data_IF_083720306696
#
_entry.id   IF_083720306696
#
_cell.length_a   1.000
_cell.length_b   1.000
_cell.length_c   1.000
_cell.angle_alpha   90.00
_cell.angle_beta   90.00
_cell.angle_gamma   90.00
#
_symmetry.space_group_name_H-M   'P 1'
#
loop_
_entity.id
_entity.type
_entity.pdbx_description
1 polymer ?
#
# COMPACT_ATOMS: atom_id res chain seq x y z
N UNK A 1 -44.05 -37.06 -11.80
CA UNK A 1 -45.08 -37.25 -10.67
C UNK A 1 -44.82 -35.37 -10.62
N UNK A 2 -45.91 -34.99 -10.85
CA UNK A 2 -45.71 -33.37 -10.66
C UNK A 2 -46.36 -33.02 -9.57
N UNK A 3 -45.71 -32.30 -8.78
CA UNK A 3 -45.86 -31.81 -7.49
C UNK A 3 -46.11 -30.41 -7.55
N UNK A 4 -47.51 -30.18 -7.48
CA UNK A 4 -48.01 -28.93 -7.68
C UNK A 4 -48.10 -28.62 -6.52
N UNK A 5 -47.18 -27.32 -6.53
CA UNK A 5 -47.15 -26.45 -4.91
C UNK A 5 -48.44 -25.88 -4.56
N UNK A 6 -49.10 -26.32 -3.71
CA UNK A 6 -50.42 -25.61 -3.03
C UNK A 6 -49.98 -23.73 -2.84
N UNK A 7 -51.21 -23.19 -3.18
CA UNK A 7 -50.93 -21.75 -2.93
C UNK A 7 -50.47 -21.37 -1.62
N UNK A 8 -51.23 -21.49 -0.39
CA UNK A 8 -51.03 -21.77 0.83
C UNK A 8 -49.63 -21.68 0.60
N UNK A 9 -48.60 -22.74 0.59
CA UNK A 9 -47.46 -23.23 0.73
C UNK A 9 -46.35 -22.36 -0.14
N UNK A 10 -46.86 -21.35 -1.42
CA UNK A 10 -46.08 -21.19 -2.28
C UNK A 10 -46.48 -19.24 -1.62
N UNK A 11 -47.22 -18.87 -1.15
CA UNK A 11 -47.51 -17.80 -0.03
C UNK A 11 -46.78 -17.61 0.94
N UNK A 12 -46.29 -19.07 1.82
CA UNK A 12 -45.88 -18.62 3.06
C UNK A 12 -44.20 -18.57 2.68
N UNK A 13 -43.97 -19.74 1.29
CA UNK A 13 -42.65 -19.55 1.01
C UNK A 13 -42.13 -18.20 0.20
N UNK A 14 -42.97 -17.59 -0.01
CA UNK A 14 -42.80 -16.00 -0.57
C UNK A 14 -42.71 -14.79 0.55
N UNK A 15 -43.74 -15.18 1.46
CA UNK A 15 -43.85 -14.11 2.68
C UNK A 15 -42.53 -14.09 3.61
N UNK A 16 -42.18 -15.45 3.75
CA UNK A 16 -40.57 -15.82 4.36
C UNK A 16 -39.19 -15.06 3.86
N UNK A 17 -39.34 -15.30 2.21
CA UNK A 17 -38.58 -14.51 1.29
C UNK A 17 -38.54 -13.11 1.61
N UNK A 18 -40.00 -12.85 1.36
CA UNK A 18 -39.81 -11.34 1.92
C UNK A 18 -39.19 -10.58 3.30
N UNK A 19 -40.02 -11.56 4.21
CA UNK A 19 -39.13 -11.22 5.72
C UNK A 19 -37.63 -11.17 5.57
N UNK A 20 -37.08 -11.81 5.38
CA UNK A 20 -36.03 -11.84 4.62
C UNK A 20 -35.40 -11.04 4.22
N UNK A 21 -35.35 -10.60 2.90
CA UNK A 21 -35.21 -9.58 1.87
C UNK A 21 -34.78 -8.73 2.21
N UNK A 22 -35.80 -8.07 3.73
CA UNK A 22 -36.60 -6.75 4.28
C UNK A 22 -35.63 -6.65 5.43
N UNK A 23 -35.78 -7.72 6.40
CA UNK A 23 -35.11 -7.75 7.83
C UNK A 23 -33.74 -7.73 7.69
N UNK A 24 -32.94 -8.56 6.38
CA UNK A 24 -31.50 -8.74 6.48
C UNK A 24 -30.82 -6.90 5.85
N UNK A 25 -31.32 -6.58 5.19
CA UNK A 25 -30.84 -4.89 5.56
C UNK A 25 -30.89 -3.76 5.99
N UNK A 26 -32.35 -4.01 6.99
CA UNK A 26 -32.57 -3.23 8.07
C UNK A 26 -31.52 -3.84 9.26
N UNK A 27 -31.36 -5.00 9.23
CA UNK A 27 -30.36 -5.53 10.45
C UNK A 27 -29.04 -5.04 10.04
N UNK A 28 -28.72 -4.84 8.90
CA UNK A 28 -26.84 -4.84 8.63
C UNK A 28 -26.93 -3.33 8.59
N UNK A 29 -27.92 -2.47 8.73
CA UNK A 29 -28.16 -1.11 8.64
C UNK A 29 -27.82 -0.70 9.71
N UNK A 30 -28.67 -1.49 10.82
CA UNK A 30 -28.57 -0.86 12.24
C UNK A 30 -27.80 -1.94 12.89
N UNK A 31 -26.52 -2.74 12.40
CA UNK A 31 -25.16 -3.29 13.25
C UNK A 31 -24.33 -2.61 12.24
N UNK A 32 -24.43 -1.39 11.03
CA UNK A 32 -23.59 -0.76 10.71
C UNK A 32 -22.33 -1.11 10.23
N UNK A 33 -22.70 -2.61 9.55
CA UNK A 33 -22.10 -3.52 8.82
C UNK A 33 -22.22 -3.18 7.10
N UNK A 34 -20.72 -2.73 6.77
CA UNK A 34 -20.74 -2.41 5.38
C UNK A 34 -20.06 -2.86 4.59
N UNK A 35 -20.96 -3.78 3.97
CA UNK A 35 -20.26 -5.10 2.62
C UNK A 35 -19.99 -4.83 1.34
N UNK A 36 -20.17 -3.12 1.46
CA UNK A 36 -20.05 -2.92 -0.07
C UNK A 36 -18.88 -1.54 0.05
N UNK A 37 -17.41 -1.14 -0.01
CA UNK A 37 -16.39 -0.29 0.59
C UNK A 37 -16.89 0.81 -0.72
N UNK A 38 -17.06 2.16 0.15
CA UNK A 38 -16.71 3.16 -1.03
C UNK A 38 -15.25 3.73 -1.31
N UNK A 39 -15.51 4.17 -2.56
CA UNK A 39 -13.49 4.33 -2.74
C UNK A 39 -13.67 5.57 -2.49
N UNK A 40 -12.50 5.53 -1.50
CA UNK A 40 -11.77 7.34 -1.45
C UNK A 40 -10.60 7.62 -2.06
N UNK A 41 -10.85 9.27 -2.55
CA UNK A 41 -9.83 9.75 -3.90
C UNK A 41 -9.10 10.39 -2.67
N UNK A 42 -8.01 10.54 -3.20
CA UNK A 42 -6.69 11.31 -2.87
C UNK A 42 -6.49 12.57 -3.81
N UNK A 43 -7.26 13.85 -2.97
CA UNK A 43 -7.53 15.16 -3.88
C UNK A 43 -6.19 15.75 -4.26
N UNK A 44 -5.16 15.88 -3.40
CA UNK A 44 -3.99 17.11 -3.49
C UNK A 44 -3.17 15.91 -4.32
N UNK A 45 -2.57 14.95 -3.75
CA UNK A 45 -0.57 14.54 -3.71
C UNK A 45 -0.97 13.30 -4.41
N UNK A 46 -1.56 12.98 -5.52
CA UNK A 46 -1.76 11.55 -6.32
C UNK A 46 0.09 11.03 -6.62
N UNK A 47 0.57 9.76 -6.81
CA UNK A 47 1.84 8.90 -6.91
C UNK A 47 2.64 10.02 -7.59
N UNK A 48 2.19 9.79 -9.17
CA UNK A 48 2.86 10.58 -10.38
C UNK A 48 3.24 11.65 -9.88
N UNK A 49 2.56 12.93 -9.08
CA UNK A 49 2.99 14.24 -8.14
C UNK A 49 4.02 13.97 -7.24
N UNK A 50 4.84 12.58 -6.75
CA UNK A 50 6.18 12.58 -6.01
C UNK A 50 7.24 13.50 -6.96
N UNK A 51 7.84 14.74 -5.85
CA UNK A 51 8.59 15.31 -6.23
C UNK A 51 9.74 14.15 -7.12
N UNK A 52 10.12 14.66 -8.39
CA UNK A 52 11.01 14.29 -9.37
C UNK A 52 12.76 13.97 -8.23
N UNK A 53 12.58 14.62 -7.10
CA UNK A 53 14.14 15.88 -6.86
C UNK A 53 14.52 14.84 -5.94
N UNK A 54 15.79 14.70 -5.75
CA UNK A 54 16.39 14.17 -5.04
C UNK A 54 15.78 13.29 -3.11
N UNK A 55 15.81 12.22 -3.34
CA UNK A 55 15.69 11.40 -2.01
C UNK A 55 17.00 11.55 -0.86
N UNK A 56 16.98 12.55 -0.09
CA UNK A 56 17.74 12.87 1.15
C UNK A 56 18.10 12.42 2.45
N UNK A 57 18.71 11.75 2.45
CA UNK A 57 18.86 11.19 4.02
C UNK A 57 19.72 11.67 4.54
N UNK A 58 20.62 13.05 4.93
CA UNK A 58 20.69 13.66 6.06
C UNK A 58 21.52 14.92 5.23
N UNK A 59 21.17 15.71 5.33
CA UNK A 59 21.42 16.85 4.23
C UNK A 59 22.15 17.11 3.04
N UNK A 60 22.37 16.02 2.72
CA UNK A 60 22.83 15.64 1.16
C UNK A 60 21.60 14.60 0.63
N UNK A 61 21.63 14.63 -1.07
CA UNK A 61 20.38 13.76 -1.82
C UNK A 61 21.24 12.29 -1.50
N UNK A 62 20.98 11.25 -0.89
CA UNK A 62 21.83 9.63 -1.14
C UNK A 62 21.26 9.37 -2.49
N UNK A 63 19.82 9.50 -2.88
CA UNK A 63 19.42 8.82 -3.83
C UNK A 63 19.04 9.97 -5.21
N UNK A 64 19.56 9.59 -6.31
CA UNK A 64 19.18 10.48 -7.49
C UNK A 64 18.03 9.66 -8.14
N UNK A 65 17.01 10.66 -9.14
CA UNK A 65 16.37 9.68 -9.75
C UNK A 65 17.30 9.19 -11.25
N UNK A 66 16.87 8.55 -11.80
CA UNK A 66 17.86 8.34 -13.02
C UNK A 66 16.87 7.35 -14.32
N UNK A 67 16.81 8.07 -15.83
CA UNK A 67 16.10 7.58 -16.82
C UNK A 67 14.67 8.74 -16.91
N UNK A 68 14.23 8.28 -18.13
CA UNK A 68 12.37 8.88 -18.72
C UNK A 68 12.04 7.92 -17.35
N UNK A 69 10.76 8.48 -17.09
CA UNK A 69 9.69 7.71 -16.25
C UNK A 69 8.67 7.05 -17.88
N UNK A 70 9.10 6.07 -18.12
CA UNK A 70 8.06 5.58 -18.92
C UNK A 70 6.82 5.16 -18.55
N UNK A 71 6.10 6.20 -19.17
CA UNK A 71 4.24 5.48 -18.48
C UNK A 71 3.83 3.91 -19.11
N UNK A 72 3.29 3.51 -17.98
CA UNK A 72 2.48 2.27 -18.07
C UNK A 72 1.64 2.41 -19.59
N UNK A 73 1.58 1.42 -20.92
CA UNK A 73 0.74 1.11 -21.62
C UNK A 73 -0.87 1.12 -21.32
N UNK A 74 -1.54 1.07 -22.38
CA UNK A 74 -3.14 1.29 -22.00
C UNK A 74 -3.36 -0.07 -21.06
N UNK A 75 -2.82 -1.28 -21.49
CA UNK A 75 -3.02 -2.81 -21.56
C UNK A 75 -2.15 -2.60 -20.01
N UNK A 76 -0.68 -2.41 -19.77
CA UNK A 76 -0.21 -2.63 -18.80
C UNK A 76 -0.93 -1.65 -17.69
N UNK A 77 -1.85 -0.59 -17.42
CA UNK A 77 -2.74 -0.28 -16.62
C UNK A 77 -4.03 -0.32 -16.28
N UNK A 78 -4.69 -1.17 -17.36
CA UNK A 78 -5.48 -2.14 -16.93
C UNK A 78 -5.41 -3.09 -16.23
N UNK A 79 -4.70 -3.78 -16.45
CA UNK A 79 -4.04 -5.09 -15.59
C UNK A 79 -3.75 -4.56 -14.49
N UNK A 80 -3.17 -3.29 -14.47
CA UNK A 80 -2.85 -2.72 -13.38
C UNK A 80 -3.74 -2.47 -12.41
N UNK A 81 -4.75 -2.28 -13.04
CA UNK A 81 -5.97 -2.14 -12.37
C UNK A 81 -6.47 -0.17 -12.02
N UNK A 82 -5.23 -0.18 -12.13
CA UNK A 82 -5.35 1.91 -11.06
C UNK A 82 -4.64 2.37 -12.12
N UNK A 83 -4.87 3.96 -12.37
CA UNK A 83 -4.10 5.04 -13.11
C UNK A 83 -3.11 5.81 -12.05
N UNK A 84 -3.09 5.44 -10.70
CA UNK A 84 -2.61 6.26 -9.42
C UNK A 84 -1.26 5.29 -9.24
N UNK A 85 -0.04 5.24 -10.15
CA UNK A 85 0.98 4.64 -10.13
C UNK A 85 2.06 5.65 -10.33
N UNK A 86 3.36 5.46 -9.74
CA UNK A 86 4.12 5.57 -10.05
C UNK A 86 5.30 4.52 -10.18
N UNK A 87 6.57 4.56 -11.72
CA UNK A 87 7.48 3.75 -11.78
C UNK A 87 8.61 4.47 -12.42
N UNK A 88 9.79 4.35 -11.68
CA UNK A 88 10.98 4.98 -11.32
C UNK A 88 12.29 4.58 -11.34
N UNK A 89 13.23 4.42 -11.60
CA UNK A 89 14.66 4.25 -10.95
C UNK A 89 15.54 5.62 -10.61
N UNK A 90 16.20 5.00 -9.58
CA UNK A 90 16.82 5.59 -8.58
C UNK A 90 18.11 5.29 -8.78
N UNK A 91 19.32 6.24 -8.44
CA UNK A 91 20.73 5.56 -8.56
C UNK A 91 21.24 6.42 -7.07
N UNK A 92 22.18 5.64 -6.61
CA UNK A 92 23.18 6.08 -5.57
C UNK A 92 23.84 6.99 -5.62
N UNK A 93 23.63 7.87 -4.59
CA UNK A 93 24.85 8.90 -5.00
C UNK A 93 26.22 9.24 -3.90
N UNK A 94 27.32 9.29 -4.56
CA UNK A 94 28.73 9.17 -3.29
C UNK A 94 28.48 7.54 -2.82
N UNK A 95 28.63 6.49 -3.36
CA UNK A 95 28.86 5.56 -3.00
C UNK A 95 30.36 5.63 -1.92
N UNK A 96 30.21 4.41 -0.82
CA UNK A 96 31.49 4.79 -0.34
C UNK A 96 32.94 4.18 -1.57
N UNK A 97 34.10 4.10 -1.06
CA UNK A 97 34.91 4.07 -2.07
C UNK A 97 35.41 2.95 -2.13
N UNK A 98 35.40 2.19 -3.56
CA UNK A 98 35.23 0.87 -3.96
C UNK A 98 33.95 0.10 -4.43
N UNK A 99 33.00 0.75 -4.08
CA UNK A 99 31.77 0.12 -4.26
C UNK A 99 31.01 0.96 -5.80
N UNK A 100 30.47 -0.36 -6.59
CA UNK A 100 29.60 0.53 -7.61
C UNK A 100 28.58 1.09 -7.45
N UNK A 101 27.81 2.54 -7.27
CA UNK A 101 26.59 2.54 -7.42
C UNK A 101 25.69 1.88 -7.33
N UNK A 102 24.64 1.50 -6.15
CA UNK A 102 23.41 0.76 -6.05
C UNK A 102 22.41 1.26 -7.22
N UNK A 103 21.10 0.84 -7.60
CA UNK A 103 20.28 1.01 -8.40
C UNK A 103 19.25 0.23 -7.78
N UNK A 104 17.52 0.93 -7.70
CA UNK A 104 16.31 0.40 -7.60
C UNK A 104 15.55 1.23 -8.92
N UNK A 105 14.33 0.29 -8.46
CA UNK A 105 13.23 0.99 -9.19
C UNK A 105 12.12 0.76 -8.25
N UNK A 106 11.67 2.05 -8.00
CA UNK A 106 10.82 2.44 -7.22
C UNK A 106 9.17 2.32 -7.63
N UNK A 107 8.37 1.42 -7.45
CA UNK A 107 7.11 1.01 -7.75
C UNK A 107 5.60 1.54 -6.79
N UNK A 108 4.63 2.38 -7.09
CA UNK A 108 4.09 2.39 -6.07
C UNK A 108 2.34 2.94 -7.10
N UNK A 109 2.00 2.05 -6.91
CA UNK A 109 0.00 2.01 -6.74
C UNK A 109 -0.88 2.38 -5.73
N UNK A 110 -1.48 2.92 -5.84
CA UNK A 110 -2.66 3.15 -5.20
C UNK A 110 -4.11 2.46 -5.63
N UNK A 111 -5.28 2.09 -4.40
CA UNK A 111 -6.48 1.36 -5.07
C UNK A 111 -7.14 1.47 -4.12
N UNK A 112 -8.43 1.59 -4.54
CA UNK A 112 -9.46 2.16 -3.99
C UNK A 112 -10.85 1.64 -3.71
N UNK A 113 -11.74 1.30 -3.03
CA UNK A 113 -13.19 1.25 -3.41
C UNK A 113 -13.38 -0.80 -3.53
N UNK A 114 -12.28 -1.36 -3.51
CA UNK A 114 -12.14 -2.84 -3.86
C UNK A 114 -12.03 -3.43 -2.80
N UNK A 115 -12.73 -4.61 -2.05
CA UNK A 115 -12.83 -5.54 -0.92
C UNK A 115 -11.98 -6.59 -1.74
N UNK A 116 -12.47 -6.65 -2.66
CA UNK A 116 -12.45 -8.59 -3.22
C UNK A 116 -10.62 -8.73 -4.29
N UNK A 117 -10.69 -7.32 -4.79
CA UNK A 117 -9.24 -7.62 -5.82
C UNK A 117 -8.00 -7.84 -4.77
N UNK A 118 -7.18 -9.07 -5.09
CA UNK A 118 -6.22 -9.33 -4.94
C UNK A 118 -4.88 -8.36 -5.43
N UNK A 119 -4.54 -7.67 -4.45
CA UNK A 119 -3.15 -7.09 -4.68
C UNK A 119 -2.21 -7.56 -5.94
N UNK A 120 -2.03 -6.97 -7.01
CA UNK A 120 -0.63 -7.30 -8.02
C UNK A 120 0.55 -7.20 -7.07
N UNK A 121 1.20 -8.58 -7.50
CA UNK A 121 2.61 -8.49 -6.14
C UNK A 121 3.79 -9.39 -7.19
N UNK A 122 5.52 -9.16 -7.25
CA UNK A 122 6.02 -9.38 -8.01
C UNK A 122 6.25 -10.75 -8.11
N UNK A 123 5.86 -11.38 -7.44
CA UNK A 123 5.65 -13.10 -7.28
C UNK A 123 4.63 -13.82 -8.22
N UNK A 124 3.90 -12.61 -8.65
CA UNK A 124 3.05 -13.39 -9.88
C UNK A 124 3.08 -12.22 -11.33
N UNK A 125 3.45 -10.87 -10.55
CA UNK A 125 3.86 -10.07 -11.76
C UNK A 125 4.98 -11.00 -13.03
N UNK A 126 6.18 -10.64 -12.22
CA UNK A 126 7.56 -10.66 -12.53
C UNK A 126 7.40 -12.24 -13.41
N UNK A 127 6.61 -13.45 -12.60
CA UNK A 127 6.65 -15.09 -12.94
C UNK A 127 5.97 -14.66 -14.39
N UNK A 128 4.61 -13.92 -14.52
CA UNK A 128 3.70 -13.90 -15.85
C UNK A 128 4.63 -13.55 -16.57
N UNK A 129 6.24 -12.06 -16.74
CA UNK A 129 7.04 -11.92 -17.87
C UNK A 129 7.96 -12.74 -17.39
N UNK A 130 8.13 -14.11 -17.50
CA UNK A 130 8.99 -15.00 -17.79
C UNK A 130 10.09 -14.97 -16.68
N UNK A 131 9.92 -14.37 -15.54
CA UNK A 131 11.20 -14.53 -14.58
C UNK A 131 11.18 -15.46 -13.56
N UNK A 132 11.84 -16.14 -13.43
CA UNK A 132 11.96 -17.68 -12.36
C UNK A 132 11.99 -16.99 -11.20
N UNK A 133 11.20 -17.43 -10.17
CA UNK A 133 11.64 -17.26 -8.51
C UNK A 133 13.00 -18.11 -8.44
N UNK A 134 13.61 -17.61 -7.89
CA UNK A 134 15.26 -18.67 -7.43
C UNK A 134 14.97 -19.03 -5.75
N UNK A 135 13.87 -18.01 -5.12
CA UNK A 135 13.79 -18.85 -3.82
C UNK A 135 12.38 -18.31 -2.94
N UNK A 136 12.14 -18.80 -1.71
CA UNK A 136 11.24 -18.26 -1.24
C UNK A 136 11.04 -16.81 -0.79
N UNK A 137 10.32 -16.02 -0.77
CA UNK A 137 10.07 -15.39 -0.07
C UNK A 137 10.07 -14.81 1.08
N UNK A 138 10.24 -13.60 2.01
CA UNK A 138 10.10 -13.60 3.57
C UNK A 138 10.13 -12.22 3.95
N UNK A 139 9.97 -11.93 4.99
CA UNK A 139 9.51 -10.86 5.63
C UNK A 139 10.73 -10.65 6.11
N UNK A 140 11.54 -9.40 5.85
CA UNK A 140 12.43 -8.55 6.20
C UNK A 140 11.81 -7.53 7.25
N UNK A 141 11.80 -7.42 8.12
CA UNK A 141 12.22 -5.96 9.15
C UNK A 141 12.88 -4.66 8.61
N UNK A 142 12.14 -3.39 8.68
CA UNK A 142 12.41 -2.04 8.42
C UNK A 142 12.61 -0.98 9.47
N UNK A 143 13.92 -1.48 9.98
CA UNK A 143 14.00 -0.18 11.13
C UNK A 143 13.72 1.60 10.84
N UNK A 144 12.92 1.82 11.12
CA UNK A 144 12.64 3.29 10.30
C UNK A 144 13.91 4.22 11.13
N UNK A 145 14.94 5.42 11.09
CA UNK A 145 15.47 5.84 11.59
C UNK A 145 14.68 7.19 10.96
N UNK A 146 13.85 7.57 11.91
CA UNK A 146 13.06 9.18 11.65
C UNK A 146 13.81 10.07 12.56
N UNK A 147 14.54 9.73 13.24
CA UNK A 147 15.30 10.81 14.21
C UNK A 147 15.30 12.23 13.62
N UNK A 148 15.33 12.57 12.56
CA UNK A 148 15.53 13.49 11.37
C UNK A 148 14.51 14.22 11.20
N UNK A 149 13.43 13.71 11.24
CA UNK A 149 12.23 14.10 10.57
C UNK A 149 10.80 14.80 11.91
N UNK A 150 11.88 14.62 13.37
CA UNK A 150 10.41 15.53 14.00
C UNK A 150 9.59 14.51 14.50
N UNK A 151 9.67 13.19 14.81
CA UNK A 151 8.82 12.24 14.94
C UNK A 151 8.72 12.41 16.84
N UNK A 152 7.14 12.37 16.96
CA UNK A 152 6.33 12.72 17.89
C UNK A 152 5.15 11.87 17.83
N UNK A 153 4.91 11.24 19.50
CA UNK A 153 3.28 10.94 19.25
C UNK A 153 2.01 11.97 19.12
N UNK A 154 1.21 11.67 17.51
CA UNK A 154 0.11 13.02 18.04
C UNK A 154 -0.22 13.55 18.83
N UNK A 155 -0.19 14.78 19.35
CA UNK A 155 -0.87 15.06 20.27
C UNK A 155 -2.21 15.12 20.13
N UNK A 156 -2.97 15.59 19.18
CA UNK A 156 -4.03 16.33 18.39
C UNK A 156 -4.97 14.81 18.93
N UNK A 157 -5.28 13.58 18.63
CA UNK A 157 -5.93 12.51 18.82
C UNK A 157 -5.78 11.70 20.09
N UNK A 158 -7.01 10.97 20.33
CA UNK A 158 -7.00 9.95 21.08
C UNK A 158 -6.41 8.72 20.62
N UNK A 159 -5.10 8.52 21.16
CA UNK A 159 -4.10 7.05 21.28
C UNK A 159 -4.72 5.92 21.39
N UNK A 160 -5.57 5.58 22.50
CA UNK A 160 -6.34 5.23 22.89
C UNK A 160 -7.54 4.35 22.11
N UNK A 161 -8.12 4.84 20.71
CA UNK A 161 -8.87 4.95 20.20
C UNK A 161 -8.11 4.70 18.77
N UNK A 162 -7.29 5.56 18.44
CA UNK A 162 -6.45 5.23 16.89
C UNK A 162 -5.79 4.64 16.68
N UNK A 163 -4.95 3.80 18.16
CA UNK A 163 -3.33 3.30 18.47
C UNK A 163 -2.72 4.32 18.48
N UNK A 164 -1.14 3.91 18.45
CA UNK A 164 -0.07 4.74 18.30
C UNK A 164 0.02 5.04 16.91
N UNK A 165 -0.01 6.39 16.92
CA UNK A 165 0.05 7.17 15.62
C UNK A 165 1.03 8.50 15.79
N UNK A 166 2.36 8.53 14.81
CA UNK A 166 3.11 9.11 15.31
C UNK A 166 3.10 9.86 13.93
N UNK A 167 3.71 11.60 14.10
CA UNK A 167 3.60 12.37 13.46
C UNK A 167 5.38 12.92 12.78
N UNK A 168 5.21 12.92 11.57
CA UNK A 168 6.56 12.87 10.64
C UNK A 168 6.10 14.65 9.62
N UNK A 169 7.62 15.22 9.69
CA UNK A 169 7.81 16.66 8.82
C UNK A 169 7.89 16.47 7.56
N UNK A 170 7.07 16.24 6.38
CA UNK A 170 7.42 16.04 4.89
C UNK A 170 8.59 17.47 4.53
N UNK A 171 9.27 16.77 3.78
CA UNK A 171 9.82 17.94 3.19
C UNK A 171 9.39 18.89 2.04
N UNK A 172 9.00 18.17 0.88
CA UNK A 172 8.02 18.96 0.00
C UNK A 172 7.00 19.92 0.59
N UNK A 173 6.29 19.93 1.83
CA UNK A 173 5.62 20.67 2.43
C UNK A 173 5.64 20.86 3.57
N UNK A 174 6.49 20.36 4.38
CA UNK A 174 6.79 21.25 5.85
C UNK A 174 5.95 20.84 6.89
N UNK A 175 5.07 20.55 6.48
CA UNK A 175 3.69 20.03 7.18
C UNK A 175 4.08 19.29 7.81
N UNK A 176 3.57 19.02 8.81
CA UNK A 176 2.84 17.49 9.77
C UNK A 176 2.69 16.82 9.13
N UNK A 177 2.76 15.08 8.99
CA UNK A 177 1.57 14.09 8.36
C UNK A 177 1.89 12.99 9.34
N UNK A 178 0.72 12.29 9.51
CA UNK A 178 0.72 11.09 10.30
C UNK A 178 1.18 10.23 9.88
N UNK A 179 1.99 9.25 10.06
CA UNK A 179 2.43 8.12 9.62
C UNK A 179 1.67 7.04 10.08
N UNK A 180 1.10 6.01 9.33
CA UNK A 180 0.50 4.62 9.42
C UNK A 180 0.56 4.12 11.06
N UNK A 181 -0.42 3.98 11.64
CA UNK A 181 -0.56 2.75 13.01
C UNK A 181 0.41 1.76 12.67
N UNK A 182 0.87 1.35 14.12
CA UNK A 182 2.18 0.08 13.97
C UNK A 182 2.80 0.28 12.95
N UNK A 183 3.52 1.21 12.49
CA UNK A 183 5.33 1.58 11.79
C UNK A 183 6.42 1.60 12.45
N UNK A 184 6.45 1.30 13.69
CA UNK A 184 7.28 0.16 14.21
C UNK A 184 7.78 -1.25 13.91
N UNK A 185 6.16 -1.37 13.81
CA UNK A 185 6.57 -2.82 12.63
C UNK A 185 6.67 -3.16 11.73
N UNK A 186 6.56 -2.09 10.97
CA UNK A 186 7.22 -2.29 9.06
C UNK A 186 8.08 -3.23 8.73
N UNK A 187 7.68 -3.75 7.80
CA UNK A 187 8.45 -4.91 7.44
C UNK A 187 8.01 -5.52 5.73
N UNK A 188 8.98 -5.24 5.12
CA UNK A 188 8.86 -5.75 3.53
C UNK A 188 8.70 -7.44 2.79
N UNK A 189 7.86 -7.83 2.28
CA UNK A 189 8.50 -9.17 1.68
C UNK A 189 8.92 -9.21 0.42
N UNK A 190 10.94 -10.09 0.78
CA UNK A 190 11.15 -9.65 0.07
C UNK A 190 11.03 -11.04 -0.82
N UNK A 191 11.59 -11.43 -2.26
CA UNK A 191 11.33 -12.29 -3.23
C UNK A 191 12.65 -12.48 -3.99
N UNK A 192 13.39 -13.20 -4.02
CA UNK A 192 14.45 -13.56 -4.90
C UNK A 192 14.23 -13.79 -6.57
N UNK A 193 14.49 -13.47 -7.53
CA UNK A 193 14.20 -13.93 -8.93
C UNK A 193 15.48 -13.99 -9.75
N UNK A 194 15.37 -14.72 -10.73
CA UNK A 194 16.24 -14.83 -11.52
C UNK A 194 15.96 -14.42 -13.24
N UNK A 195 16.39 -13.43 -13.79
CA UNK A 195 16.00 -12.86 -14.91
C UNK A 195 16.41 -13.84 -15.83
N UNK A 196 16.11 -14.11 -17.41
CA UNK A 196 16.02 -14.80 -18.32
C UNK A 196 18.06 -14.83 -18.65
N UNK A 197 18.16 -13.94 -18.66
CA UNK A 197 19.62 -13.50 -18.87
C UNK A 197 20.69 -13.93 -17.39
N UNK A 198 20.16 -14.76 -16.43
CA UNK A 198 20.60 -15.19 -15.23
C UNK A 198 20.93 -13.99 -14.37
N UNK A 199 20.61 -13.09 -14.62
CA UNK A 199 20.41 -12.02 -13.32
C UNK A 199 19.80 -12.19 -12.51
N UNK A 200 20.20 -12.28 -11.28
CA UNK A 200 19.39 -12.16 -9.89
C UNK A 200 18.95 -10.66 -9.76
N UNK A 201 18.15 -10.95 -9.13
CA UNK A 201 16.79 -9.85 -8.97
C UNK A 201 16.21 -9.84 -7.61
N UNK A 202 15.98 -8.83 -6.82
CA UNK A 202 15.20 -9.26 -5.51
C UNK A 202 14.14 -8.17 -6.27
N UNK A 203 12.89 -8.51 -5.47
CA UNK A 203 11.78 -7.28 -5.40
C UNK A 203 11.12 -7.59 -4.22
N UNK A 204 11.14 -6.53 -2.99
CA UNK A 204 11.01 -6.21 -1.70
C UNK A 204 9.34 -5.29 -2.23
N UNK A 205 8.49 -5.59 -1.33
CA UNK A 205 7.49 -4.65 -1.16
C UNK A 205 6.57 -4.50 0.00
N UNK A 206 5.69 -3.77 0.17
CA UNK A 206 4.95 -3.90 1.74
C UNK A 206 3.81 -3.08 1.22
N UNK A 207 2.49 -2.74 2.00
CA UNK A 207 1.40 -1.84 1.56
C UNK A 207 1.08 -0.87 2.72
N UNK A 208 0.18 0.04 2.46
CA UNK A 208 -0.19 1.38 3.45
C UNK A 208 -1.61 0.69 2.75
N UNK A 209 -2.93 0.08 3.81
CA UNK A 209 -3.70 -0.18 3.81
C UNK A 209 -4.85 0.42 5.27
N UNK A 210 -5.74 0.87 5.28
CA UNK A 210 -6.40 1.76 5.58
C UNK A 210 -5.43 2.39 7.42
N UNK A 211 -4.87 2.93 6.76
CA UNK A 211 -4.18 3.50 7.88
C UNK A 211 -2.99 3.15 8.75
N UNK A 212 -2.87 1.63 8.01
CA UNK A 212 -1.88 0.43 8.70
C UNK A 212 -0.53 0.39 7.95
N UNK A 213 0.41 -0.57 7.64
CA UNK A 213 1.63 -1.40 7.32
C UNK A 213 0.81 -2.80 7.65
N UNK A 214 1.27 -3.40 6.10
CA UNK A 214 1.21 -4.80 6.09
C UNK A 214 1.99 -5.08 5.34
N UNK A 215 2.65 -6.55 5.22
CA UNK A 215 4.20 -6.85 4.53
C UNK A 215 3.42 -7.83 3.14
N UNK A 216 2.18 -8.06 3.39
CA UNK A 216 1.89 -8.76 2.22
C UNK A 216 0.22 -8.89 1.55
N UNK A 217 0.03 -9.52 0.64
CA UNK A 217 -1.05 -9.26 -0.07
C UNK A 217 -2.39 -9.66 0.58
N UNK A 218 -2.61 -10.87 1.05
CA UNK A 218 -3.64 -11.39 1.91
C UNK A 218 -3.59 -10.33 3.80
N UNK A 219 -2.65 -9.91 4.11
CA UNK A 219 -2.72 -9.07 4.94
C UNK A 219 -3.70 -7.41 4.79
N UNK A 220 -3.73 -7.27 3.21
CA UNK A 220 -4.83 -6.03 3.16
C UNK A 220 -5.70 -6.64 2.79
N UNK A 221 -6.33 -7.91 2.27
CA UNK A 221 -7.80 -8.36 2.63
C UNK A 221 -8.31 -8.28 3.85
N UNK A 222 -7.37 -8.54 5.13
CA UNK A 222 -7.64 -8.76 6.23
C UNK A 222 -8.12 -7.37 6.76
N UNK A 223 -7.40 -6.08 6.41
CA UNK A 223 -7.47 -4.42 6.40
C UNK A 223 -9.01 -4.42 6.07
N UNK A 224 -8.95 -4.79 4.48
CA UNK A 224 -9.93 -4.63 3.84
C UNK A 224 -11.86 -4.94 4.16
N UNK A 225 -11.56 -5.98 4.61
CA UNK A 225 -12.63 -6.89 5.26
C UNK A 225 -13.28 -6.29 6.68
N UNK A 226 -12.71 -4.93 7.40
CA UNK A 226 -12.85 -4.63 8.26
C UNK A 226 -14.44 -3.95 8.14
N UNK A 227 -15.58 -4.93 9.01
CA UNK A 227 -16.49 -4.44 8.30
C UNK A 227 -17.28 -3.08 9.05
N UNK A 228 -16.66 -2.56 10.30
CA UNK A 228 -17.26 -1.19 10.30
C UNK A 228 -16.39 0.22 9.43
N UNK A 229 -15.41 0.03 8.73
CA UNK A 229 -15.15 1.13 8.11
C UNK A 229 -16.10 0.77 6.63
N UNK A 230 -16.44 2.21 6.36
CA UNK A 230 -17.53 2.94 5.35
C UNK A 230 -16.07 3.14 3.96
N UNK A 231 -15.14 2.86 3.70
CA UNK A 231 -13.73 3.52 2.87
C UNK A 231 -12.85 1.83 3.36
N UNK A 232 -12.51 1.26 1.70
CA UNK A 232 -10.78 1.02 1.50
C UNK A 232 -9.98 1.56 0.81
N UNK A 233 -9.05 1.35 0.90
CA UNK A 233 -7.88 1.75 0.36
C UNK A 233 -7.02 0.55 0.51
N UNK A 234 -5.98 0.60 -0.62
CA UNK A 234 -4.19 0.17 -0.16
C UNK A 234 -3.57 0.60 -1.15
N UNK A 235 -2.32 1.53 -0.86
CA UNK A 235 -1.38 1.32 -1.43
C UNK A 235 0.17 0.14 -1.32
N UNK A 236 0.06 -0.26 -2.62
CA UNK A 236 1.83 -1.02 -2.61
C UNK A 236 2.73 0.05 -3.07
N UNK A 237 3.52 -0.16 -2.25
CA UNK A 237 5.05 0.32 -2.49
C UNK A 237 6.11 -0.91 -2.50
N UNK A 238 6.90 -0.72 -3.80
CA UNK A 238 7.84 -2.37 -4.40
C UNK A 238 8.83 -1.60 -4.28
N UNK A 239 9.93 -2.32 -4.57
CA UNK A 239 11.53 -2.14 -4.91
C UNK A 239 12.07 -3.01 -5.22
N UNK A 240 12.79 -2.86 -6.34
CA UNK A 240 13.18 -4.10 -7.44
C UNK A 240 14.45 -3.59 -7.83
N UNK A 241 15.64 -4.46 -7.08
CA UNK A 241 17.04 -3.97 -7.69
C UNK A 241 17.85 -5.18 -8.01
N UNK A 242 18.77 -5.51 -8.75
CA UNK A 242 19.61 -6.24 -9.65
C UNK A 242 20.91 -6.07 -8.84
N UNK A 243 20.86 -4.48 -7.88
CA UNK A 243 22.80 -4.43 -7.78
C UNK A 243 22.16 -4.79 -5.72
N UNK A 244 21.75 -5.58 -5.85
CA UNK A 244 21.51 -6.16 -4.33
C UNK A 244 21.90 -8.09 -4.58
N UNK A 245 22.52 -8.60 -3.63
CA UNK A 245 22.45 -9.96 -3.18
C UNK A 245 21.86 -10.66 -2.49
N UNK A 246 21.58 -9.94 -1.41
CA UNK A 246 20.33 -11.01 -0.53
C UNK A 246 19.09 -10.05 -0.65
N UNK A 247 18.15 -10.59 0.17
CA UNK A 247 16.70 -9.69 0.90
C UNK A 247 17.23 -8.66 2.12
N UNK A 248 18.16 -8.98 2.70
CA UNK A 248 18.26 -8.10 3.84
C UNK A 248 19.38 -7.05 3.51
N UNK A 249 20.11 -7.22 2.09
CA UNK A 249 20.77 -5.99 1.71
C UNK A 249 19.85 -5.27 0.81
N UNK A 250 18.56 -5.76 0.46
CA UNK A 250 17.54 -4.94 -0.17
C UNK A 250 16.82 -4.43 0.73
N UNK A 251 16.53 -5.14 2.35
CA UNK A 251 16.04 -4.19 3.61
C UNK A 251 16.69 -2.88 3.52
N UNK A 252 17.87 -2.87 4.02
CA UNK A 252 18.94 -2.19 4.56
C UNK A 252 18.66 -1.01 2.98
N UNK A 253 18.77 -1.48 1.90
CA UNK A 253 18.70 0.06 1.07
C UNK A 253 16.83 0.08 1.05
N UNK A 254 16.10 -0.52 1.67
CA UNK A 254 14.73 -0.06 1.44
C UNK A 254 14.37 1.01 2.72
N UNK A 255 15.48 0.41 4.09
CA UNK A 255 15.13 1.23 5.32
C UNK A 255 15.82 2.89 4.78
N UNK A 256 17.01 2.51 4.35
CA UNK A 256 17.84 4.08 3.79
C UNK A 256 16.69 4.77 3.06
N UNK A 257 16.16 4.33 2.34
CA UNK A 257 15.29 5.20 1.43
C UNK A 257 13.83 5.50 2.05
N UNK A 258 12.95 4.59 2.80
CA UNK A 258 11.97 4.98 3.26
C UNK A 258 11.90 6.16 4.73
N UNK A 259 13.19 6.33 5.15
CA UNK A 259 13.55 7.24 6.00
C UNK A 259 13.46 8.49 5.52
N UNK A 260 13.25 9.12 4.42
CA UNK A 260 12.85 10.45 4.04
C UNK A 260 11.81 9.86 3.02
N UNK A 261 11.26 9.00 2.66
CA UNK A 261 10.12 8.85 0.96
C UNK A 261 8.58 9.00 2.33
N UNK A 262 9.17 7.90 3.23
CA UNK A 262 7.74 7.63 3.81
C UNK A 262 6.81 8.68 4.07
N UNK A 263 7.11 9.69 4.83
CA UNK A 263 6.30 11.11 4.93
C UNK A 263 5.92 11.68 3.81
N UNK A 264 6.62 11.82 2.28
CA UNK A 264 6.23 11.94 1.31
C UNK A 264 5.15 10.62 0.65
N UNK A 265 5.37 9.62 0.71
CA UNK A 265 4.54 8.56 0.65
C UNK A 265 2.97 8.84 1.34
N UNK A 266 3.34 9.48 2.25
CA UNK A 266 1.96 9.55 3.04
C UNK A 266 0.93 10.72 2.80
N UNK A 267 1.91 11.65 1.85
CA UNK A 267 0.66 12.84 1.44
C UNK A 267 0.18 11.99 0.77
N UNK A 268 0.39 10.90 -0.17
CA UNK A 268 0.11 10.12 -1.66
C UNK A 268 -1.25 9.08 -0.96
N UNK A 269 -1.76 9.22 0.17
CA UNK A 269 -2.26 8.46 0.48
C UNK A 269 -3.76 8.88 1.81
N UNK A 270 -4.75 8.61 1.63
CA UNK A 270 -5.54 9.36 2.83
C UNK A 270 -5.17 9.09 4.17
N UNK A 271 -5.62 10.71 5.04
CA UNK A 271 -5.09 10.37 6.39
C UNK A 271 -6.09 9.67 7.22
N UNK A 272 -6.18 8.79 7.50
CA UNK A 272 -7.10 7.54 8.33
C UNK A 272 -7.79 7.94 9.34
N UNK A 273 -7.01 8.84 10.13
CA UNK A 273 -7.46 9.63 11.28
C UNK A 273 -8.46 10.25 11.03
N UNK A 274 -7.93 11.17 9.90
CA UNK A 274 -9.37 11.73 9.40
C UNK A 274 -10.61 11.44 8.55
N UNK A 275 -10.57 9.94 8.40
CA UNK A 275 -11.09 8.79 7.95
C UNK A 275 -12.24 8.27 8.48
N UNK A 276 -11.26 8.36 10.19
CA UNK A 276 -12.53 7.78 10.90
C UNK A 276 -12.77 8.40 11.56
N UNK A 277 -12.37 9.67 12.10
CA UNK A 277 -13.35 11.01 12.19
C UNK A 277 -14.53 11.74 10.98
N UNK A 278 -14.32 10.79 10.79
CA UNK A 278 -15.42 11.73 9.58
C UNK A 278 -15.31 13.32 9.06
N UNK A 279 -13.58 13.53 8.89
CA UNK A 279 -13.34 14.75 8.36
C UNK A 279 -12.38 14.81 7.11
N UNK A 280 -12.45 13.55 6.64
CA UNK A 280 -12.25 13.28 5.02
C UNK A 280 -13.37 12.89 3.81
N UNK A 281 -12.98 13.24 3.11
CA UNK A 281 -12.24 14.37 2.28
C UNK A 281 -12.65 15.46 2.96
N UNK A 282 -11.93 16.33 2.74
CA UNK A 282 -12.21 17.91 3.66
C UNK A 282 -13.52 17.85 3.06
N UNK A 283 -14.46 19.09 3.34
CA UNK A 283 -15.25 20.10 2.79
C UNK A 283 -14.87 21.16 2.21
#
# INVERSE_FOLDING_TARGET
MNGRIDRTTFSLALGVLVIIAVSFPLIFSWLDVHLTKSPIEVKEWKFPSLAEKQIPVTGEAKWVRVGAERPLSEAEVEELGTANYLSRWFEEVNPPEGRTPRRFQLHCAYYTGMIDTVPHVPERCLVGAGIDMSGKGKRVPIHLDLSNRVVYPDPDIDQQVHGRILVARSRATQNPVRLPANIEDLAIYVTPFTAPGGEKIFAGYFFLANGDVVAQANEVRFKAFNLDDDYAYYAKVQFLSADVDSAEELGAMVEDVLNDLLPELMLRVPDWVEVVDGRYPPA
#
